data_IF_386141814286
#
_entry.id   IF_386141814286
#
_cell.length_a   1.000
_cell.length_b   1.000
_cell.length_c   1.000
_cell.angle_alpha   90.00
_cell.angle_beta   90.00
_cell.angle_gamma   90.00
#
_symmetry.space_group_name_H-M   'P 1'
#
loop_
_entity.id
_entity.type
_entity.pdbx_description
1 polymer ?
#
# COMPACT_ATOMS: atom_id res chain seq x y z
N UNK A 1 75.95 8.88 -29.94
CA UNK A 1 75.20 9.21 -31.00
C UNK A 1 74.34 8.03 -31.66
N UNK A 2 75.04 6.73 -31.72
CA UNK A 2 73.83 5.82 -32.47
C UNK A 2 73.57 5.15 -31.77
N UNK A 3 73.49 4.94 -30.48
CA UNK A 3 72.66 4.17 -29.04
C UNK A 3 71.67 5.11 -29.04
N UNK A 4 71.36 6.25 -28.93
CA UNK A 4 70.12 7.32 -28.77
C UNK A 4 69.02 6.82 -29.71
N UNK A 5 69.23 7.00 -31.04
CA UNK A 5 68.72 6.48 -31.71
C UNK A 5 67.67 4.84 -32.11
N UNK A 6 68.83 3.75 -31.86
CA UNK A 6 68.02 2.78 -31.03
C UNK A 6 67.47 2.45 -30.42
N UNK A 7 67.29 3.35 -29.28
CA UNK A 7 66.28 3.27 -28.16
C UNK A 7 64.70 3.94 -28.46
N UNK A 8 64.86 5.01 -29.66
CA UNK A 8 63.63 5.69 -30.11
C UNK A 8 63.14 4.98 -30.61
N UNK A 9 63.52 3.89 -31.73
CA UNK A 9 62.79 3.31 -32.94
C UNK A 9 61.62 2.14 -32.41
N UNK A 10 62.83 1.59 -31.13
CA UNK A 10 62.32 0.53 -29.85
C UNK A 10 60.92 1.43 -29.52
N UNK A 11 60.75 2.28 -28.61
CA UNK A 11 59.73 2.93 -28.24
C UNK A 11 58.74 3.34 -28.94
N UNK A 12 59.33 3.96 -30.31
CA UNK A 12 57.66 4.30 -31.21
C UNK A 12 57.43 2.45 -31.57
N UNK A 13 57.85 1.68 -31.71
CA UNK A 13 57.50 0.58 -32.30
C UNK A 13 56.57 -0.17 -31.31
N UNK A 14 56.68 0.15 -29.73
CA UNK A 14 55.93 -0.64 -28.77
C UNK A 14 55.02 0.11 -28.83
N UNK A 15 54.82 1.50 -28.91
CA UNK A 15 53.56 2.44 -28.31
C UNK A 15 52.57 2.34 -29.54
N UNK A 16 53.02 2.12 -30.88
CA UNK A 16 51.75 1.39 -31.95
C UNK A 16 51.66 0.01 -31.79
N UNK A 17 52.23 -1.30 -30.94
CA UNK A 17 51.68 -2.22 -30.65
C UNK A 17 50.74 -2.30 -30.03
N UNK A 18 50.99 -1.47 -29.07
CA UNK A 18 50.16 -1.27 -27.59
C UNK A 18 48.83 -0.54 -27.84
N UNK A 19 48.83 1.12 -28.86
CA UNK A 19 47.41 1.21 -29.03
C UNK A 19 46.58 0.62 -30.21
N UNK A 20 47.10 -0.62 -31.12
CA UNK A 20 46.50 -1.21 -31.94
C UNK A 20 45.93 -2.45 -30.93
N UNK A 21 46.45 -2.64 -29.87
CA UNK A 21 46.07 -4.03 -28.96
C UNK A 21 44.51 -3.21 -28.23
N UNK A 22 44.99 -2.32 -27.79
CA UNK A 22 43.94 -1.16 -27.12
C UNK A 22 42.54 -0.95 -27.96
N UNK A 23 42.79 -0.86 -29.46
CA UNK A 23 41.58 -0.55 -30.23
C UNK A 23 41.44 -1.58 -30.48
N UNK A 24 41.62 -3.19 -30.62
CA UNK A 24 40.68 -4.81 -30.82
C UNK A 24 40.42 -4.79 -29.63
N UNK A 25 40.49 -4.68 -28.48
CA UNK A 25 40.20 -4.69 -27.10
C UNK A 25 38.72 -3.97 -27.05
N UNK A 26 38.53 -2.41 -27.61
CA UNK A 26 37.26 -1.97 -27.34
C UNK A 26 36.64 -2.22 -28.70
N UNK A 27 37.00 -2.82 -29.56
CA UNK A 27 36.06 -3.42 -30.84
C UNK A 27 35.13 -4.72 -30.00
N UNK A 28 36.26 -5.18 -29.78
CA UNK A 28 35.15 -6.67 -29.27
C UNK A 28 34.45 -6.73 -27.95
N UNK A 29 34.43 -5.82 -27.29
CA UNK A 29 33.58 -4.95 -25.83
C UNK A 29 32.35 -4.16 -26.62
N UNK A 30 31.94 -3.90 -27.47
CA UNK A 30 31.26 -3.41 -28.39
C UNK A 30 29.94 -4.10 -28.62
N UNK A 31 30.24 -5.59 -29.04
CA UNK A 31 29.23 -6.20 -29.08
C UNK A 31 28.07 -7.56 -28.58
N UNK A 32 28.72 -7.10 -27.40
CA UNK A 32 27.88 -7.58 -26.25
C UNK A 32 26.90 -6.80 -26.37
N UNK A 33 25.68 -7.58 -27.25
CA UNK A 33 23.79 -7.26 -26.94
C UNK A 33 23.79 -6.29 -26.14
N UNK A 34 23.68 -5.20 -26.38
CA UNK A 34 22.82 -4.20 -25.83
C UNK A 34 21.45 -4.77 -26.94
N UNK A 35 21.07 -5.45 -26.31
CA UNK A 35 19.21 -5.85 -26.01
C UNK A 35 18.63 -4.71 -25.87
N UNK A 36 18.83 -3.63 -26.50
CA UNK A 36 17.48 -2.81 -26.12
C UNK A 36 16.24 -3.39 -25.98
N UNK A 37 15.94 -3.76 -24.78
CA UNK A 37 14.80 -3.62 -23.61
C UNK A 37 13.61 -2.68 -24.82
N UNK A 38 13.39 -2.76 -25.69
CA UNK A 38 12.18 -2.37 -26.67
C UNK A 38 11.20 -1.85 -24.92
N UNK A 39 11.07 -1.06 -23.83
CA UNK A 39 10.07 -0.42 -23.14
C UNK A 39 8.54 -0.86 -23.88
N UNK A 40 8.56 -1.65 -23.97
CA UNK A 40 6.89 -2.39 -23.77
C UNK A 40 6.23 -0.91 -23.18
N UNK A 41 5.19 -0.80 -23.66
CA UNK A 41 4.07 0.55 -22.65
C UNK A 41 4.11 -0.35 -21.83
N UNK A 42 4.21 0.49 -20.43
CA UNK A 42 4.42 -0.03 -19.19
C UNK A 42 3.15 -0.48 -18.62
N UNK A 43 2.18 -1.38 -18.84
CA UNK A 43 0.96 -2.23 -18.11
C UNK A 43 0.52 -1.58 -17.11
N UNK A 44 -0.67 -1.22 -16.32
CA UNK A 44 -1.57 -1.05 -17.82
C UNK A 44 -1.58 0.70 -18.10
N UNK A 45 -1.78 0.68 -19.62
CA UNK A 45 -2.32 2.36 -20.12
C UNK A 45 -3.64 2.36 -20.61
N UNK A 46 -4.29 2.96 -20.69
CA UNK A 46 -5.61 3.85 -20.79
C UNK A 46 -5.69 3.43 -22.27
N UNK A 47 -5.06 2.80 -23.19
CA UNK A 47 -5.42 2.42 -24.07
C UNK A 47 -5.67 1.06 -24.30
N UNK A 48 -5.04 0.11 -23.35
CA UNK A 48 -5.16 -0.98 -22.76
C UNK A 48 -6.42 -1.96 -22.57
N UNK A 49 -7.50 -0.55 -22.39
CA UNK A 49 -8.86 -1.01 -22.70
C UNK A 49 -9.27 -2.11 -23.27
N UNK A 50 -9.17 -3.31 -23.05
CA UNK A 50 -9.66 -4.21 -24.09
C UNK A 50 -11.59 -3.96 -24.38
N UNK A 51 -12.16 -3.96 -25.59
CA UNK A 51 -13.48 -3.99 -25.60
C UNK A 51 -14.05 -5.08 -25.02
N UNK A 52 -14.81 -4.98 -23.94
CA UNK A 52 -15.69 -6.36 -23.05
C UNK A 52 -15.45 -7.53 -24.55
N UNK A 53 -15.51 -8.90 -24.22
CA UNK A 53 -15.48 -9.51 -22.75
C UNK A 53 -14.50 -10.03 -22.41
N UNK A 54 -13.57 -10.25 -21.70
CA UNK A 54 -13.56 -11.24 -20.78
C UNK A 54 -14.53 -11.72 -19.33
N UNK A 55 -16.11 -12.21 -20.19
CA UNK A 55 -16.72 -12.56 -19.46
C UNK A 55 -17.65 -11.55 -18.56
N UNK A 56 -17.66 -10.15 -18.93
CA UNK A 56 -18.69 -9.09 -18.63
C UNK A 56 -19.36 -8.84 -19.72
N UNK A 57 -20.61 -8.28 -19.30
CA UNK A 57 -21.32 -7.19 -20.18
C UNK A 57 -21.16 -5.69 -20.79
N UNK A 58 -20.95 -5.30 -21.61
CA UNK A 58 -21.17 -4.00 -21.67
C UNK A 58 -21.99 -2.98 -21.10
N UNK A 59 -23.75 -3.68 -20.96
CA UNK A 59 -24.03 -2.76 -20.09
C UNK A 59 -23.95 -2.76 -19.02
N UNK A 60 -23.70 -3.82 -18.11
CA UNK A 60 -23.01 -3.65 -16.61
C UNK A 60 -22.12 -2.59 -16.76
N UNK A 61 -20.52 -3.25 -17.17
CA UNK A 61 -19.58 -2.16 -17.06
C UNK A 61 -20.37 -0.51 -17.79
N UNK A 62 -21.25 -0.08 -18.14
CA UNK A 62 -21.50 1.22 -18.34
C UNK A 62 -22.82 1.68 -17.12
N UNK A 63 -22.88 0.92 -16.09
CA UNK A 63 -23.77 1.05 -15.32
C UNK A 63 -22.68 1.43 -14.34
N UNK A 64 -22.15 1.29 -13.67
CA UNK A 64 -20.42 1.05 -13.35
C UNK A 64 -19.97 2.28 -13.56
N UNK A 65 -19.74 2.73 -14.85
CA UNK A 65 -19.16 4.13 -15.21
C UNK A 65 -20.23 5.21 -14.92
N UNK A 66 -21.52 4.89 -14.99
CA UNK A 66 -22.39 6.20 -14.99
C UNK A 66 -22.49 6.33 -13.40
N UNK A 67 -22.61 5.27 -12.45
CA UNK A 67 -22.36 5.73 -10.74
C UNK A 67 -20.89 6.33 -10.78
N UNK A 68 -20.01 5.86 -11.32
CA UNK A 68 -18.98 7.08 -10.89
C UNK A 68 -19.18 8.39 -11.36
N UNK A 69 -19.63 8.19 -12.46
CA UNK A 69 -19.80 9.74 -13.42
C UNK A 69 -20.84 10.38 -12.07
N UNK A 70 -21.85 9.91 -11.93
CA UNK A 70 -23.06 10.49 -10.99
C UNK A 70 -22.57 11.28 -9.31
N UNK A 71 -21.13 10.47 -9.26
CA UNK A 71 -20.86 10.40 -7.86
C UNK A 71 -19.73 12.49 -7.77
N UNK A 72 -19.55 12.23 -9.34
CA UNK A 72 -18.58 13.98 -9.65
C UNK A 72 -19.99 14.66 -9.86
N UNK A 73 -20.98 14.38 -10.91
CA UNK A 73 -21.88 15.53 -10.96
C UNK A 73 -22.58 16.02 -9.72
N UNK A 74 -22.93 14.75 -8.45
CA UNK A 74 -23.75 15.22 -7.66
C UNK A 74 -22.85 16.09 -6.31
N UNK A 75 -21.51 16.29 -6.93
CA UNK A 75 -20.66 16.54 -6.11
C UNK A 75 -20.27 16.14 -4.61
N UNK A 76 -20.63 14.69 -4.87
CA UNK A 76 -19.85 13.49 -3.93
C UNK A 76 -18.89 13.46 -3.57
N UNK A 77 -17.80 13.44 -4.98
CA UNK A 77 -16.60 13.59 -4.67
C UNK A 77 -15.70 14.77 -5.77
N UNK A 78 -14.78 15.34 -5.85
CA UNK A 78 -14.29 15.80 -6.68
C UNK A 78 -13.72 15.60 -7.98
N UNK A 79 -13.45 14.45 -7.98
CA UNK A 79 -13.40 13.49 -8.83
C UNK A 79 -12.78 12.22 -8.52
N UNK A 80 -13.39 11.04 -9.39
CA UNK A 80 -12.84 9.65 -9.49
C UNK A 80 -12.31 8.94 -10.21
N UNK A 81 -11.17 8.05 -9.69
CA UNK A 81 -10.78 7.09 -11.26
C UNK A 81 -10.79 5.50 -10.95
N UNK A 82 -11.37 4.41 -11.25
CA UNK A 82 -11.51 3.28 -11.37
C UNK A 82 -10.52 2.55 -12.18
N UNK A 83 -10.27 1.51 -11.99
CA UNK A 83 -9.41 0.51 -13.09
C UNK A 83 -9.83 -1.26 -12.62
N UNK A 84 -10.66 -1.81 -13.54
CA UNK A 84 -11.27 -3.86 -13.49
C UNK A 84 -10.04 -4.23 -14.18
N UNK A 85 -9.45 -5.41 -13.76
CA UNK A 85 -8.22 -6.01 -14.55
C UNK A 85 -9.03 -7.19 -14.59
N UNK A 86 -8.98 -8.24 -15.28
CA UNK A 86 -9.40 -9.60 -15.66
C UNK A 86 -8.61 -10.81 -16.31
N UNK A 87 -8.23 -11.57 -15.77
CA UNK A 87 -6.87 -12.46 -16.83
C UNK A 87 -5.80 -11.46 -17.36
N UNK A 88 -5.35 -10.78 -16.44
CA UNK A 88 -4.07 -9.78 -16.72
C UNK A 88 -4.89 -8.78 -17.97
N UNK A 89 -5.43 -8.32 -18.21
CA UNK A 89 -6.25 -7.78 -19.70
C UNK A 89 -7.41 -6.52 -18.85
N UNK A 90 -6.98 -5.16 -18.70
CA UNK A 90 -7.76 -3.91 -18.55
C UNK A 90 -8.81 -3.98 -19.04
N UNK A 91 -10.08 -3.98 -18.13
CA UNK A 91 -11.66 -4.57 -18.95
C UNK A 91 -12.28 -3.36 -18.77
N UNK A 92 -12.20 -2.42 -17.64
CA UNK A 92 -12.64 -1.21 -17.58
C UNK A 92 -11.48 0.08 -17.01
N UNK A 93 -11.54 0.66 -17.34
CA UNK A 93 -11.18 2.35 -16.85
C UNK A 93 -11.47 3.70 -16.77
N UNK A 94 -11.83 4.54 -16.50
CA UNK A 94 -11.96 5.49 -16.26
C UNK A 94 -12.00 6.76 -15.28
N UNK A 95 -11.75 7.88 -15.51
CA UNK A 95 -11.50 8.86 -14.90
C UNK A 95 -12.58 9.91 -14.83
N UNK A 96 -12.91 10.31 -13.47
CA UNK A 96 -14.04 11.40 -13.97
C UNK A 96 -13.84 12.66 -12.83
N UNK A 97 -14.25 14.25 -13.60
CA UNK A 97 -13.99 15.28 -12.42
C UNK A 97 -12.36 15.80 -12.46
N UNK A 98 -11.94 16.40 -11.41
CA UNK A 98 -10.89 17.23 -10.96
C UNK A 98 -10.21 16.45 -9.82
N UNK A 99 -8.77 16.81 -10.15
CA UNK A 99 -7.64 16.60 -8.60
C UNK A 99 -8.31 17.51 -7.87
N UNK A 100 -8.20 19.02 -8.34
CA UNK A 100 -9.27 20.09 -7.11
C UNK A 100 -9.74 21.11 -8.21
N UNK A 101 -10.73 21.22 -6.84
CA UNK A 101 -11.54 22.75 -7.05
C UNK A 101 -11.12 23.66 -7.98
N UNK A 102 -10.21 24.02 -6.58
CA UNK A 102 -9.38 25.22 -6.85
C UNK A 102 -8.61 25.57 -8.29
N UNK A 103 -8.01 24.39 -8.49
CA UNK A 103 -7.16 24.57 -9.92
C UNK A 103 -8.04 24.34 -11.54
N UNK A 104 -9.13 23.23 -10.86
CA UNK A 104 -9.88 22.79 -12.33
C UNK A 104 -9.26 22.06 -12.89
N UNK A 105 -7.78 21.08 -12.56
CA UNK A 105 -7.06 20.23 -13.12
C UNK A 105 -7.89 18.70 -13.53
N UNK A 106 -8.19 18.27 -14.72
CA UNK A 106 -8.77 17.49 -15.02
C UNK A 106 -8.04 15.59 -13.90
N UNK A 107 -8.88 14.89 -13.71
CA UNK A 107 -8.31 13.60 -13.13
C UNK A 107 -8.01 12.98 -14.39
N UNK A 108 -6.60 12.33 -14.12
CA UNK A 108 -6.26 11.57 -14.87
C UNK A 108 -5.50 10.20 -14.33
N UNK A 109 -4.58 9.31 -15.21
CA UNK A 109 -3.64 8.58 -14.53
C UNK A 109 -2.65 8.48 -14.05
N UNK A 110 -2.47 9.98 -14.34
CA UNK A 110 -1.34 10.47 -13.78
C UNK A 110 -1.64 11.05 -12.49
N UNK A 111 -2.97 11.39 -11.83
CA UNK A 111 -2.88 11.93 -10.92
C UNK A 111 -2.15 11.20 -9.43
N UNK A 112 -1.73 11.49 -8.62
CA UNK A 112 -1.17 11.36 -7.41
C UNK A 112 -2.71 11.92 -6.24
N UNK A 113 -2.35 10.32 -5.60
CA UNK A 113 -3.53 9.66 -4.60
C UNK A 113 -2.67 10.02 -3.41
N UNK A 114 -2.85 10.13 -1.82
CA UNK A 114 -2.53 10.09 -0.55
C UNK A 114 -3.18 8.64 -0.49
N UNK A 115 -2.86 7.48 -0.67
CA UNK A 115 -3.19 6.20 -0.64
C UNK A 115 -3.66 5.58 0.94
N UNK A 116 -2.80 6.48 2.18
CA UNK A 116 -3.34 6.29 3.58
C UNK A 116 -3.37 5.18 3.57
N UNK A 117 -4.05 4.38 4.55
CA UNK A 117 -3.88 2.90 4.86
C UNK A 117 -3.77 1.34 3.37
N UNK A 118 -3.75 2.40 2.37
CA UNK A 118 -3.25 0.96 1.45
C UNK A 118 -2.20 1.23 1.19
N UNK A 119 -1.22 1.77 1.94
CA UNK A 119 0.27 1.70 2.74
C UNK A 119 0.19 0.15 3.08
N UNK A 120 -0.34 -0.40 3.79
CA UNK A 120 -0.21 -1.42 4.61
C UNK A 120 0.00 -2.61 4.06
N UNK A 121 -0.94 -2.88 2.84
CA UNK A 121 -0.32 -4.09 2.01
C UNK A 121 0.75 -4.11 1.33
N UNK A 122 1.21 -3.05 1.29
CA UNK A 122 2.97 -2.81 0.32
C UNK A 122 3.73 -3.10 2.12
N UNK A 123 3.59 -2.71 3.20
CA UNK A 123 4.27 -2.59 4.02
C UNK A 123 4.60 -4.12 4.49
N UNK A 124 3.30 -4.43 4.06
CA UNK A 124 3.31 -6.59 4.30
C UNK A 124 3.77 -7.42 3.51
N UNK A 125 4.03 -6.96 2.28
CA UNK A 125 4.55 -7.51 1.21
C UNK A 125 6.12 -7.21 1.37
N UNK A 126 6.91 -6.27 1.78
CA UNK A 126 8.39 -5.83 2.71
C UNK A 126 8.30 -6.40 3.55
N UNK A 127 7.82 -6.88 5.16
CA UNK A 127 8.05 -8.19 6.40
C UNK A 127 7.92 -9.38 5.40
N UNK A 128 7.14 -9.62 4.43
CA UNK A 128 6.76 -10.86 3.64
C UNK A 128 8.44 -11.26 2.84
N UNK A 129 8.97 -10.57 2.20
CA UNK A 129 10.30 -10.94 2.10
C UNK A 129 11.39 -10.77 2.72
N UNK A 130 11.42 -10.50 4.17
CA UNK A 130 12.35 -10.28 5.00
C UNK A 130 12.04 -11.90 5.53
N UNK A 131 10.44 -12.08 5.74
CA UNK A 131 10.36 -13.56 6.07
C UNK A 131 10.74 -14.79 5.24
N UNK A 132 10.90 -14.69 4.04
CA UNK A 132 11.66 -15.30 2.86
C UNK A 132 12.78 -15.52 3.29
N UNK A 133 13.17 -14.80 3.70
CA UNK A 133 14.72 -14.50 3.43
C UNK A 133 14.99 -15.31 5.23
N UNK A 134 14.17 -15.88 5.58
CA UNK A 134 14.18 -16.36 7.17
C UNK A 134 14.61 -15.26 8.27
N UNK A 135 14.72 -14.27 8.15
CA UNK A 135 15.14 -13.04 9.06
C UNK A 135 14.11 -12.66 10.44
N UNK A 136 13.09 -13.32 10.29
CA UNK A 136 12.10 -13.82 11.09
C UNK A 136 10.97 -14.54 11.01
N UNK A 137 9.90 -15.56 11.81
CA UNK A 137 8.91 -16.24 12.01
C UNK A 137 8.08 -15.71 12.44
N UNK A 138 6.95 -16.35 12.53
CA UNK A 138 5.39 -15.37 13.12
C UNK A 138 5.68 -15.91 14.33
N UNK A 139 5.77 -16.55 15.42
CA UNK A 139 5.55 -17.01 16.05
C UNK A 139 7.05 -16.27 16.91
N UNK A 140 7.71 -15.41 16.39
CA UNK A 140 9.03 -14.67 17.30
C UNK A 140 8.37 -13.17 17.65
N UNK A 141 8.58 -13.54 19.63
CA UNK A 141 8.10 -12.11 19.65
C UNK A 141 8.75 -10.67 19.34
N UNK A 142 7.71 -10.01 19.09
CA UNK A 142 8.20 -8.14 18.92
C UNK A 142 9.06 -8.00 19.41
N UNK A 143 9.44 -7.99 21.23
CA UNK A 143 10.56 -7.61 21.18
C UNK A 143 12.38 -8.21 20.93
N UNK A 144 11.86 -9.50 19.68
CA UNK A 144 13.31 -9.55 19.47
C UNK A 144 13.66 -8.82 18.15
N UNK A 145 12.86 -7.69 17.74
CA UNK A 145 13.04 -7.33 16.78
C UNK A 145 12.87 -5.44 17.40
N UNK A 146 12.31 -4.91 18.39
CA UNK A 146 11.99 -3.89 19.43
C UNK A 146 12.23 -4.22 20.26
N UNK A 147 13.36 -4.09 21.08
CA UNK A 147 13.39 -4.67 22.14
C UNK A 147 12.73 -3.38 23.62
N UNK A 148 12.58 -2.11 23.02
CA UNK A 148 11.85 -0.93 23.72
C UNK A 148 10.29 -1.31 23.89
N UNK A 149 9.77 -2.48 23.32
CA UNK A 149 8.53 -3.31 24.26
C UNK A 149 8.95 -4.20 24.96
N UNK A 150 9.68 -4.29 25.54
CA UNK A 150 10.38 -5.49 26.50
C UNK A 150 9.15 -5.45 27.83
N UNK A 151 8.40 -4.37 28.36
CA UNK A 151 7.71 -3.82 29.38
C UNK A 151 6.48 -3.58 29.35
N UNK A 152 6.39 -4.06 28.52
CA UNK A 152 4.62 -3.46 27.94
C UNK A 152 3.35 -3.45 28.92
N UNK A 153 2.31 -2.74 29.08
CA UNK A 153 1.33 -2.58 29.96
C UNK A 153 -0.03 -2.53 29.44
N UNK A 154 -0.67 -2.82 30.11
CA UNK A 154 -2.24 -2.69 29.26
C UNK A 154 -3.11 -2.57 30.33
N UNK A 155 -4.03 -1.26 29.76
CA UNK A 155 -5.29 -0.67 30.41
C UNK A 155 -6.29 -1.67 30.58
N UNK A 156 -6.01 -2.21 31.71
CA UNK A 156 -7.39 -2.66 32.31
C UNK A 156 -8.43 -2.25 32.38
N UNK A 157 -8.64 -1.17 32.95
CA UNK A 157 -10.04 -0.22 33.00
C UNK A 157 -9.54 1.35 33.79
N UNK A 158 -9.68 2.30 33.71
CA UNK A 158 -9.73 3.67 34.43
C UNK A 158 -9.60 3.30 35.89
N UNK A 159 -9.87 2.50 36.55
CA UNK A 159 -10.12 2.46 37.82
C UNK A 159 -9.38 1.35 38.53
N UNK A 160 -9.61 0.41 37.43
CA UNK A 160 -8.11 -0.81 37.76
C UNK A 160 -6.49 -0.44 37.42
N UNK A 161 -6.23 0.72 36.89
CA UNK A 161 -5.13 1.46 35.98
C UNK A 161 -4.25 0.07 35.27
N UNK A 162 -3.05 0.17 35.06
CA UNK A 162 -2.26 -0.64 33.92
C UNK A 162 -1.95 -2.10 34.97
N UNK A 163 -1.83 -3.24 34.21
CA UNK A 163 -1.05 -4.14 34.43
C UNK A 163 -0.24 -4.34 33.34
N UNK A 164 0.84 -5.67 33.68
CA UNK A 164 1.45 -5.93 32.64
C UNK A 164 0.68 -6.98 31.97
N UNK A 165 1.47 -6.56 30.48
CA UNK A 165 1.24 -7.10 29.53
C UNK A 165 1.75 -8.92 29.64
N UNK A 166 0.49 -9.72 29.50
CA UNK A 166 1.01 -11.57 30.03
C UNK A 166 2.29 -12.07 29.48
N UNK A 167 2.15 -11.16 28.24
CA UNK A 167 3.58 -11.40 26.83
C UNK A 167 3.96 -10.52 25.99
N UNK A 168 4.64 -10.74 25.34
CA UNK A 168 5.00 -9.91 24.18
C UNK A 168 4.11 -10.30 23.21
N UNK A 169 3.72 -9.66 22.27
CA UNK A 169 3.34 -9.80 21.53
C UNK A 169 4.06 -10.54 20.21
N UNK A 170 3.48 -11.75 19.28
CA UNK A 170 4.13 -12.39 18.65
C UNK A 170 4.24 -11.55 16.54
N UNK A 171 5.11 -11.87 16.05
CA UNK A 171 5.01 -11.10 14.46
C UNK A 171 3.98 -11.24 13.86
N UNK A 172 3.01 -12.19 14.25
CA UNK A 172 1.84 -12.40 13.08
C UNK A 172 0.83 -11.72 14.29
N UNK A 173 0.98 -11.61 15.43
CA UNK A 173 0.27 -10.51 16.06
C UNK A 173 -0.14 -9.11 15.39
N UNK A 174 1.42 -9.00 15.09
CA UNK A 174 1.49 -7.80 14.65
C UNK A 174 0.87 -6.98 13.23
N UNK A 175 1.09 -8.23 12.54
CA UNK A 175 0.32 -8.28 11.03
C UNK A 175 -0.61 -8.60 10.85
N UNK A 176 -1.19 -8.77 11.89
CA UNK A 176 -3.48 -9.50 12.09
C UNK A 176 -4.07 -7.99 13.09
N UNK A 177 -3.33 -6.87 12.99
CA UNK A 177 -3.96 -6.26 14.44
C UNK A 177 -4.03 -7.28 15.53
N UNK A 178 -3.64 -8.30 15.90
CA UNK A 178 -4.07 -8.76 16.85
C UNK A 178 -2.83 -8.42 18.22
N UNK A 179 -2.12 -7.47 18.40
CA UNK A 179 -0.91 -7.38 18.91
C UNK A 179 -1.76 -6.92 20.45
N UNK A 180 -2.97 -5.86 20.05
CA UNK A 180 -3.52 -5.11 21.54
C UNK A 180 -2.84 -3.60 21.13
N UNK A 181 -2.51 -2.82 20.06
CA UNK A 181 -1.97 -1.62 20.03
C UNK A 181 -3.23 -0.73 19.84
N UNK A 182 -3.07 0.43 20.50
CA UNK A 182 -4.04 1.13 19.77
C UNK A 182 -3.32 2.59 18.73
N UNK A 183 -4.43 3.14 18.16
CA UNK A 183 -4.00 4.06 16.80
C UNK A 183 -4.47 5.58 16.91
N UNK A 184 -5.11 5.90 17.89
CA UNK A 184 -6.01 7.44 18.05
C UNK A 184 -7.43 7.73 17.91
N UNK A 185 -8.12 6.40 16.98
CA UNK A 185 -8.84 6.41 16.24
C UNK A 185 -10.64 6.14 16.94
N UNK A 186 -10.06 5.43 18.23
CA UNK A 186 -12.09 5.41 19.64
C UNK A 186 -11.49 6.48 20.40
N UNK A 187 -11.98 7.86 20.04
CA UNK A 187 -12.00 9.02 20.59
C UNK A 187 -12.12 8.72 21.78
N UNK A 188 -13.02 7.78 22.20
CA UNK A 188 -13.45 8.00 23.96
C UNK A 188 -12.42 6.67 24.65
N UNK A 189 -11.56 6.09 23.97
CA UNK A 189 -10.26 5.53 24.86
C UNK A 189 -9.68 6.60 25.31
N UNK A 190 -9.44 5.55 26.82
CA UNK A 190 -8.39 6.65 26.96
C UNK A 190 -7.24 6.10 26.55
N UNK A 191 -6.33 4.62 26.27
CA UNK A 191 -5.46 4.65 25.09
C UNK A 191 -5.07 5.37 24.15
N UNK A 192 -6.54 5.35 23.02
CA UNK A 192 -6.48 6.03 21.87
C UNK A 192 -6.46 7.55 22.60
N UNK A 193 -6.91 8.27 23.41
CA UNK A 193 -6.44 9.96 23.30
C UNK A 193 -5.31 10.05 24.03
N UNK A 194 -4.06 9.05 24.61
CA UNK A 194 -2.89 8.82 24.53
C UNK A 194 -2.19 9.75 23.26
N UNK A 195 -2.57 7.92 22.40
CA UNK A 195 -1.91 8.10 21.04
C UNK A 195 -1.94 9.36 20.37
N UNK A 196 -3.41 9.96 20.48
CA UNK A 196 -4.10 11.30 20.06
C UNK A 196 -2.76 12.68 20.54
N UNK A 197 -2.69 12.65 21.97
CA UNK A 197 -1.56 13.88 22.72
C UNK A 197 -0.18 13.19 22.13
N UNK A 198 0.19 11.79 22.67
CA UNK A 198 1.58 11.70 22.22
C UNK A 198 1.98 12.01 20.57
N UNK A 199 0.94 11.74 19.94
CA UNK A 199 0.97 12.12 18.18
C UNK A 199 2.41 11.07 17.95
N UNK A 200 2.58 9.89 18.45
CA UNK A 200 3.61 8.77 17.35
C UNK A 200 4.27 9.26 16.11
N UNK A 201 3.21 9.26 15.10
CA UNK A 201 3.52 9.46 13.85
C UNK A 201 3.84 11.19 13.55
N UNK A 202 3.79 11.91 14.41
CA UNK A 202 4.31 13.38 13.98
C UNK A 202 5.93 13.65 14.88
N UNK A 203 6.27 12.49 14.66
CA UNK A 203 7.79 12.40 15.21
C UNK A 203 8.67 12.56 14.03
N UNK A 204 10.01 12.92 14.27
CA UNK A 204 11.05 13.30 13.09
C UNK A 204 11.42 12.20 12.56
N UNK A 205 11.56 10.73 12.74
CA UNK A 205 12.28 9.24 12.58
C UNK A 205 11.15 8.52 13.16
N UNK A 206 11.64 7.13 12.60
CA UNK A 206 11.28 6.21 12.98
C UNK A 206 11.30 5.62 14.43
N UNK A 207 12.41 5.50 14.69
CA UNK A 207 13.52 5.27 16.29
C UNK A 207 12.06 6.22 17.09
N UNK A 208 12.08 7.69 17.16
CA UNK A 208 11.89 8.33 18.35
C UNK A 208 10.15 7.74 17.90
N UNK A 209 9.39 8.09 16.72
CA UNK A 209 8.16 6.76 16.72
C UNK A 209 8.02 5.32 17.38
N UNK A 210 9.03 4.98 17.37
CA UNK A 210 8.57 3.46 18.18
C UNK A 210 9.31 3.45 20.32
N UNK A 211 10.07 4.86 19.93
CA UNK A 211 9.90 4.96 21.53
C UNK A 211 8.86 5.46 22.08
N UNK A 212 8.32 6.40 21.56
CA UNK A 212 6.60 7.01 21.84
C UNK A 212 5.86 5.97 22.07
N UNK A 213 5.96 5.16 21.01
CA UNK A 213 4.88 3.92 21.22
C UNK A 213 4.91 3.10 22.30
N UNK A 214 6.38 2.76 22.53
CA UNK A 214 6.79 1.82 23.56
C UNK A 214 6.34 2.31 25.18
N UNK A 215 6.04 3.32 25.69
CA UNK A 215 5.62 3.60 26.37
C UNK A 215 3.79 4.34 26.72
N UNK A 216 2.81 4.11 25.15
CA UNK A 216 1.76 4.01 25.96
C UNK A 216 1.51 2.37 25.95
N UNK A 217 0.52 2.32 26.64
CA UNK A 217 -0.02 0.72 27.45
C UNK A 217 -1.07 0.32 25.50
N UNK A 218 -1.10 -0.92 25.81
CA UNK A 218 -1.82 -1.42 25.31
C UNK A 218 -3.60 -1.58 25.47
N UNK A 219 -4.46 -1.35 24.40
CA UNK A 219 -5.60 -1.67 24.70
C UNK A 219 -6.66 -3.01 25.30
N UNK A 220 -5.58 -3.98 24.88
CA UNK A 220 -5.94 -5.53 25.04
C UNK A 220 -4.86 -6.41 25.19
N UNK A 221 -4.60 -7.58 26.20
CA UNK A 221 -4.00 -8.56 26.26
C UNK A 221 -3.50 -8.97 24.60
N UNK A 222 -2.01 -9.38 24.32
CA UNK A 222 -1.94 -9.89 23.06
C UNK A 222 -2.88 -11.06 22.92
N UNK A 223 -3.38 -10.92 21.29
CA UNK A 223 -4.04 -11.96 20.81
C UNK A 223 -5.38 -12.77 21.27
N UNK A 224 -5.61 -11.52 22.37
CA UNK A 224 -6.93 -11.85 22.72
C UNK A 224 -8.33 -11.05 21.98
N UNK A 225 -8.05 -9.96 21.00
CA UNK A 225 -9.11 -9.40 20.26
C UNK A 225 -8.48 -9.06 18.78
N UNK A 226 -9.03 -8.98 17.60
CA UNK A 226 -8.40 -7.79 16.36
C UNK A 226 -8.61 -6.49 17.03
N UNK A 227 -8.06 -5.77 17.02
CA UNK A 227 -7.93 -3.83 17.18
C UNK A 227 -6.84 -3.59 16.15
N UNK A 228 -7.42 -2.75 15.23
CA UNK A 228 -6.57 -1.60 14.47
C UNK A 228 -5.58 -0.89 14.68
N UNK A 229 -5.17 -0.68 14.14
CA UNK A 229 -4.02 -0.28 15.39
C UNK A 229 -2.53 0.09 14.23
N UNK A 230 -1.33 1.10 15.03
CA UNK A 230 -0.49 1.21 14.62
C UNK A 230 0.68 0.10 14.51
N UNK A 231 0.05 -1.52 14.54
CA UNK A 231 1.17 -1.86 14.43
C UNK A 231 2.03 -2.12 13.18
N UNK A 232 1.30 -1.85 12.13
CA UNK A 232 2.03 -1.55 10.55
C UNK A 232 3.47 -0.33 10.44
N UNK A 233 2.63 0.93 11.29
CA UNK A 233 3.91 1.31 11.10
C UNK A 233 5.03 0.67 11.93
N UNK A 234 5.53 0.04 12.77
CA UNK A 234 5.98 -0.72 13.76
C UNK A 234 6.60 -1.68 12.96
N UNK A 235 5.96 -2.09 12.04
CA UNK A 235 6.86 -3.03 11.19
C UNK A 235 7.36 -2.27 9.91
N UNK A 236 7.26 -1.34 9.31
CA UNK A 236 7.82 -0.21 8.71
C UNK A 236 9.07 -0.32 9.66
N UNK A 237 9.53 0.09 11.12
CA UNK A 237 10.92 0.03 11.52
C UNK A 237 11.40 -1.36 11.71
N UNK A 238 10.57 -2.73 11.87
CA UNK A 238 11.36 -3.59 11.94
C UNK A 238 11.68 -4.32 10.23
N UNK A 239 10.98 -3.18 9.22
CA UNK A 239 11.94 -3.39 7.98
C UNK A 239 12.75 -2.69 8.44
N UNK A 240 13.36 -1.39 8.61
CA UNK A 240 14.38 -0.92 8.73
C UNK A 240 15.70 -1.61 9.44
N UNK A 241 15.02 -2.08 10.56
CA UNK A 241 16.26 -2.71 11.52
C UNK A 241 16.86 -4.09 10.58
N UNK A 242 15.80 -4.40 10.32
CA UNK A 242 16.44 -5.98 9.29
C UNK A 242 17.19 -5.88 8.35
N UNK A 243 16.63 -4.98 7.52
CA UNK A 243 17.72 -4.08 6.19
C UNK A 243 18.32 -3.68 6.30
N UNK A 244 18.83 -2.61 7.37
CA UNK A 244 20.06 -1.94 7.70
C UNK A 244 20.03 -0.30 6.53
N UNK A 245 18.09 -0.31 6.33
CA UNK A 245 18.06 0.56 5.27
C UNK A 245 17.04 1.47 5.70
N UNK A 246 16.91 2.28 5.05
CA UNK A 246 15.57 3.80 5.24
C UNK A 246 14.41 2.63 4.78
N UNK A 247 12.79 2.96 5.65
CA UNK A 247 12.37 1.92 5.31
C UNK A 247 11.39 2.47 3.64
N UNK A 248 11.66 3.58 3.36
CA UNK A 248 11.38 4.24 1.97
C UNK A 248 12.29 3.48 0.92
N UNK A 249 13.57 3.44 1.11
CA UNK A 249 14.73 3.28 0.43
C UNK A 249 14.47 1.93 0.16
N UNK A 250 13.92 0.79 1.24
CA UNK A 250 14.00 -0.54 1.32
C UNK A 250 12.74 -0.97 0.12
N UNK A 251 11.63 0.11 0.45
CA UNK A 251 10.37 -0.18 -0.20
C UNK A 251 10.68 -0.03 -1.77
N UNK A 252 11.61 1.07 -2.03
CA UNK A 252 11.46 1.71 -3.90
C UNK A 252 12.61 0.36 -4.40
N UNK A 253 13.99 0.07 -3.73
CA UNK A 253 14.59 -0.99 -4.13
C UNK A 253 14.37 -2.47 -4.81
N UNK A 254 13.07 -2.48 -3.45
CA UNK A 254 12.54 -4.10 -3.93
C UNK A 254 11.14 -4.28 -4.13
N UNK A 255 10.51 -3.07 -4.11
CA UNK A 255 8.83 -3.51 -4.75
C UNK A 255 8.88 -2.30 -5.71
N UNK A 256 8.90 -1.09 -5.71
CA UNK A 256 8.80 -0.04 -6.74
C UNK A 256 9.53 -0.27 -7.69
N UNK A 257 10.70 -0.34 -7.45
CA UNK A 257 11.63 -0.04 -8.91
C UNK A 257 11.10 -1.67 -9.80
N UNK A 258 11.15 -2.97 -9.07
CA UNK A 258 11.29 -4.12 -9.72
C UNK A 258 9.70 -4.11 -10.33
N UNK A 259 8.62 -3.32 -10.14
CA UNK A 259 7.32 -3.31 -10.20
C UNK A 259 7.08 -2.07 -10.84
N UNK A 260 8.06 -1.43 -11.71
CA UNK A 260 7.87 0.20 -11.99
C UNK A 260 6.92 1.08 -11.82
N UNK A 261 6.74 0.84 -10.38
CA UNK A 261 6.00 2.01 -9.49
C UNK A 261 6.66 3.28 -9.32
N UNK A 262 6.63 4.21 -10.20
CA UNK A 262 7.46 4.99 -10.22
C UNK A 262 7.14 6.58 -9.59
N UNK A 263 5.46 6.20 -9.64
CA UNK A 263 5.09 7.45 -8.99
C UNK A 263 4.75 7.22 -7.19
N UNK A 264 5.05 6.36 -6.66
CA UNK A 264 4.84 5.49 -5.31
C UNK A 264 6.30 6.02 -4.67
N UNK A 265 6.01 6.66 -3.70
CA UNK A 265 6.91 7.43 -2.50
C UNK A 265 6.23 7.61 -1.48
N UNK A 266 6.68 8.11 0.11
CA UNK A 266 6.51 8.55 1.08
C UNK A 266 6.42 10.37 0.71
N UNK A 267 7.48 10.66 0.23
CA UNK A 267 7.41 12.70 0.16
C UNK A 267 7.41 12.44 -1.22
N UNK A 268 6.58 13.82 -1.91
CA UNK A 268 6.36 14.08 -3.02
C UNK A 268 6.90 15.50 -3.65
N UNK A 269 7.94 15.26 -4.41
CA UNK A 269 8.97 16.16 -4.67
C UNK A 269 8.55 17.73 -5.44
N UNK A 270 9.00 18.49 -5.24
CA UNK A 270 8.74 19.78 -5.93
C UNK A 270 7.78 19.38 -7.49
N UNK A 271 8.31 18.88 -8.42
CA UNK A 271 7.85 18.62 -9.67
C UNK A 271 7.12 17.84 -9.96
N UNK A 272 5.94 17.33 -8.91
CA UNK A 272 4.93 16.03 -8.74
C UNK A 272 4.05 16.72 -7.88
N UNK A 273 4.53 18.10 -7.09
CA UNK A 273 3.12 18.59 -6.24
C UNK A 273 1.68 18.97 -7.25
N UNK A 274 2.19 19.64 -7.99
CA UNK A 274 1.19 19.93 -9.23
C UNK A 274 0.22 18.13 -9.34
N UNK A 275 0.65 17.44 -9.29
CA UNK A 275 -0.08 16.32 -9.54
C UNK A 275 -0.71 15.10 -8.54
N UNK A 276 -1.26 15.75 -7.39
CA UNK A 276 -1.39 15.38 -6.14
C UNK A 276 -3.10 15.90 -5.72
N UNK A 277 -3.93 15.20 -6.03
CA UNK A 277 -5.42 15.51 -5.21
C UNK A 277 -5.58 16.16 -4.50
N UNK A 278 -6.28 17.30 -4.32
CA UNK A 278 -6.96 17.97 -2.88
C UNK A 278 -7.76 16.84 -1.84
N UNK A 279 -7.26 16.62 -0.73
CA UNK A 279 -8.38 15.83 -0.19
C UNK A 279 -8.96 16.76 0.70
N UNK A 280 -10.54 16.26 0.32
CA UNK A 280 -12.03 16.79 1.06
C UNK A 280 -12.53 16.10 2.14
N UNK A 281 -13.39 17.26 2.86
CA UNK A 281 -13.95 16.67 3.46
C UNK A 281 -15.29 17.18 3.26
N UNK A 282 -16.66 16.46 3.95
CA UNK A 282 -17.96 16.81 3.68
C UNK A 282 -18.29 17.74 5.40
N UNK A 283 -18.93 18.69 4.41
CA UNK A 283 -19.18 20.02 5.48
C UNK A 283 -20.55 20.39 5.71
N UNK A 284 -20.94 19.44 6.58
CA UNK A 284 -22.52 19.50 6.67
C UNK A 284 -23.13 20.55 7.08
N UNK A 285 -22.54 21.35 7.36
CA UNK A 285 -23.39 23.07 7.81
C UNK A 285 -22.96 23.62 6.21
N UNK A 286 -22.16 23.88 5.36
CA UNK A 286 -22.06 24.17 4.54
C UNK A 286 -22.31 23.52 3.38
N UNK A 287 -23.38 22.13 3.52
CA UNK A 287 -23.47 20.75 2.11
C UNK A 287 -22.50 20.37 1.00
N UNK A 288 -21.41 21.03 1.30
CA UNK A 288 -20.32 20.78 0.39
C UNK A 288 -19.15 19.96 0.61
N UNK A 289 -18.13 19.93 -0.36
CA UNK A 289 -16.79 19.68 -0.15
C UNK A 289 -15.91 20.79 0.38
N UNK A 290 -15.52 20.59 1.51
CA UNK A 290 -14.43 21.91 1.46
C UNK A 290 -12.86 20.89 1.81
N UNK A 291 -11.89 21.94 1.52
CA UNK A 291 -10.50 21.09 1.73
C UNK A 291 -9.84 21.11 2.63
N UNK A 292 -9.28 19.54 3.18
CA UNK A 292 -8.49 19.13 4.81
C UNK A 292 -7.36 18.85 4.09
N UNK A 293 -6.63 20.05 5.30
CA UNK A 293 -5.14 20.16 5.29
C UNK A 293 -4.45 18.87 5.99
N UNK A 294 -3.43 18.15 6.10
CA UNK A 294 -2.43 17.51 6.20
C UNK A 294 -2.61 17.82 7.54
N UNK A 295 -2.74 16.52 8.63
CA UNK A 295 -2.53 16.77 9.71
C UNK A 295 -0.79 16.80 10.49
N UNK A 296 -0.55 18.06 11.64
CA UNK A 296 0.47 18.12 11.78
C UNK A 296 1.84 17.21 12.09
N UNK A 297 2.97 17.23 11.12
CA UNK A 297 4.02 15.85 11.30
C UNK A 297 3.71 14.85 10.21
N UNK A 298 2.66 15.51 9.20
CA UNK A 298 2.27 14.29 8.12
C UNK A 298 2.31 15.18 6.80
N UNK A 299 2.92 16.14 6.67
CA UNK A 299 3.15 16.83 5.27
C UNK A 299 3.70 15.51 3.86
N UNK A 300 3.12 15.28 3.70
CA UNK A 300 3.50 14.79 2.37
C UNK A 300 4.45 15.63 1.51
N UNK A 301 4.24 16.62 1.15
CA UNK A 301 5.24 17.58 0.69
C UNK A 301 6.75 17.93 1.57
N UNK A 302 7.09 17.28 2.44
CA UNK A 302 8.37 17.38 3.26
C UNK A 302 8.97 16.06 3.38
N UNK A 303 10.39 16.34 3.03
CA UNK A 303 10.65 14.96 3.43
C UNK A 303 11.29 14.28 4.78
N UNK A 304 11.04 15.45 5.53
CA UNK A 304 11.64 15.35 7.64
C UNK A 304 10.38 14.78 7.68
N UNK A 305 9.75 13.40 7.92
CA UNK A 305 8.87 12.90 8.27
C UNK A 305 8.79 11.12 8.72
N UNK A 306 7.98 10.83 9.71
CA UNK A 306 7.99 9.04 10.06
C UNK A 306 7.44 8.53 8.40
N UNK A 307 8.37 7.92 7.66
CA UNK A 307 7.79 7.14 6.41
C UNK A 307 7.10 5.63 7.07
N UNK A 308 5.71 6.44 7.47
CA UNK A 308 4.56 5.81 8.12
C UNK A 308 4.07 4.44 7.48
N UNK A 309 4.33 2.98 7.83
CA UNK A 309 4.18 2.01 7.06
C UNK A 309 2.55 1.70 7.36
N UNK A 310 1.77 2.32 7.83
CA UNK A 310 0.27 2.40 8.03
C UNK A 310 0.09 3.31 7.38
N UNK A 311 0.52 4.41 6.42
CA UNK A 311 -0.53 4.96 6.33
C UNK A 311 -0.03 6.37 5.08
N UNK A 312 1.62 6.04 4.88
CA UNK A 312 2.40 7.14 4.66
C UNK A 312 2.84 8.06 3.12
N UNK A 313 2.04 6.36 2.24
CA UNK A 313 2.24 6.58 0.83
C UNK A 313 1.61 7.45 0.23
N UNK A 314 1.78 7.69 -1.10
CA UNK A 314 0.83 8.46 -2.15
C UNK A 314 1.42 7.54 -3.04
N UNK A 315 0.50 7.27 -4.41
CA UNK A 315 0.66 6.69 -5.32
C UNK A 315 -0.14 7.04 -6.87
N UNK A 316 -0.34 6.58 -7.82
CA UNK A 316 -0.97 6.44 -8.87
C UNK A 316 -2.03 5.46 -9.11
N UNK A 317 -2.60 5.49 -10.25
CA UNK A 317 -3.60 4.08 -10.22
C UNK A 317 -2.88 3.15 -11.01
N UNK A 318 -1.87 3.72 -12.07
CA UNK A 318 -1.27 3.35 -12.62
C UNK A 318 -0.09 2.42 -11.83
N UNK A 319 0.66 2.64 -10.85
CA UNK A 319 0.98 1.97 -9.69
C UNK A 319 0.88 0.99 -8.60
N UNK A 320 -0.64 1.30 -8.53
CA UNK A 320 -1.50 0.34 -7.63
C UNK A 320 -1.67 -0.58 -8.18
N UNK A 321 -2.21 -0.77 -9.80
CA UNK A 321 -2.51 -1.28 -10.56
C UNK A 321 -1.69 -2.46 -10.77
N UNK A 322 -0.43 -1.90 -10.83
CA UNK A 322 0.56 -3.12 -10.87
C UNK A 322 1.06 -3.99 -9.59
N UNK A 323 1.08 -3.27 -8.76
CA UNK A 323 0.82 -3.79 -7.29
C UNK A 323 -0.01 -4.74 -7.00
N UNK A 324 -1.61 -4.84 -7.30
CA UNK A 324 -2.46 -5.13 -7.38
C UNK A 324 -2.66 -7.05 -8.53
N UNK A 325 -1.82 -6.41 -9.36
CA UNK A 325 -1.89 -7.71 -10.60
C UNK A 325 -0.35 -8.31 -10.19
N UNK A 326 0.21 -7.72 -9.88
CA UNK A 326 1.64 -8.66 -8.86
C UNK A 326 0.76 -9.69 -7.75
N UNK A 327 -0.37 -9.26 -6.84
CA UNK A 327 -0.36 -10.25 -6.11
C UNK A 327 -1.44 -11.04 -6.81
N UNK A 328 -2.23 -10.65 -7.49
CA UNK A 328 -3.36 -12.03 -8.64
C UNK A 328 -2.53 -12.88 -8.86
N UNK A 329 -1.21 -12.38 -9.87
CA UNK A 329 -0.22 -12.99 -10.42
C UNK A 329 0.63 -13.87 -9.35
N UNK A 330 -0.11 -14.25 -7.68
CA UNK A 330 0.57 -14.74 -6.96
C UNK A 330 2.70 -14.09 -6.96
N UNK A 331 2.79 -12.83 -6.52
CA UNK A 331 3.83 -12.54 -6.61
C UNK A 331 4.93 -12.38 -7.67
N UNK A 332 4.74 -11.82 -8.77
CA UNK A 332 5.20 -11.85 -10.08
C UNK A 332 4.59 -10.59 -10.77
N UNK A 333 4.98 -10.38 -11.48
CA UNK A 333 4.53 -9.03 -12.46
C UNK A 333 6.15 -8.87 -13.43
N UNK A 334 5.77 -8.74 -14.78
CA UNK A 334 6.84 -8.81 -16.03
C UNK A 334 8.32 -8.84 -15.77
N UNK A 335 7.91 -10.50 -15.46
CA UNK A 335 9.29 -10.97 -14.97
C UNK A 335 9.67 -10.79 -13.45
N UNK A 336 9.39 -9.65 -13.13
CA UNK A 336 9.85 -9.35 -11.65
C UNK A 336 9.33 -10.53 -10.72
N UNK A 337 9.73 -11.03 -9.63
CA UNK A 337 9.32 -12.04 -8.42
C UNK A 337 9.49 -11.09 -7.34
N UNK A 338 8.72 -10.73 -6.62
CA UNK A 338 8.54 -9.86 -5.80
C UNK A 338 8.29 -10.36 -3.89
N UNK A 339 7.61 -11.53 -4.26
CA UNK A 339 7.16 -13.11 -3.38
C UNK A 339 7.08 -14.30 -4.00
N UNK A 340 6.69 -15.46 -3.98
CA UNK A 340 7.04 -16.23 -4.05
C UNK A 340 5.06 -16.89 -3.80
N UNK A 341 5.03 -17.67 -4.56
CA UNK A 341 3.24 -18.04 -4.18
C UNK A 341 2.80 -18.55 -3.45
N UNK A 342 3.25 -19.51 -2.50
CA UNK A 342 3.35 -19.79 -0.98
C UNK A 342 3.10 -18.55 -0.28
N UNK A 343 4.19 -17.88 -0.09
CA UNK A 343 3.96 -16.48 0.37
C UNK A 343 2.69 -15.73 0.30
N UNK A 344 2.48 -15.30 -0.74
CA UNK A 344 1.10 -14.82 -1.34
C UNK A 344 -0.04 -15.25 -0.45
N UNK A 345 -0.21 -16.94 -0.89
CA UNK A 345 -1.01 -17.53 -0.12
C UNK A 345 -0.95 -17.58 1.33
N UNK A 346 -0.09 -17.46 2.07
CA UNK A 346 0.13 -17.31 3.24
C UNK A 346 -0.19 -16.33 4.21
N UNK A 347 -0.22 -14.99 2.94
CA UNK A 347 -0.53 -13.57 2.96
C UNK A 347 -2.12 -13.47 3.21
N UNK A 348 -3.00 -14.21 2.40
CA UNK A 348 -4.01 -13.97 2.04
C UNK A 348 -4.94 -15.19 2.67
N UNK A 349 -4.71 -15.66 3.46
CA UNK A 349 -5.05 -16.71 4.53
C UNK A 349 -6.15 -16.02 5.62
N UNK A 350 -7.17 -16.39 6.53
CA UNK A 350 -7.51 -15.83 7.16
C UNK A 350 -6.71 -16.52 8.56
N UNK A 351 -6.15 -15.66 9.02
CA UNK A 351 -5.22 -15.77 10.70
C UNK A 351 -5.84 -15.10 11.54
N UNK A 352 -6.66 -14.84 11.97
CA UNK A 352 -7.46 -14.00 12.66
C UNK A 352 -8.38 -14.92 13.37
N UNK A 353 -8.87 -16.25 13.25
CA UNK A 353 -10.20 -17.21 13.32
C UNK A 353 -11.45 -16.87 13.47
N UNK A 354 -11.55 -16.78 14.21
CA UNK A 354 -13.37 -15.81 14.50
C UNK A 354 -13.11 -14.44 15.31
N UNK A 355 -12.55 -14.04 14.98
CA UNK A 355 -12.10 -12.38 15.44
C UNK A 355 -12.53 -12.05 14.27
N UNK A 356 -13.75 -10.92 15.17
CA UNK A 356 -14.81 -10.00 14.52
C UNK A 356 -13.46 -9.17 13.91
N UNK A 357 -13.79 -8.68 12.83
CA UNK A 357 -12.69 -7.82 11.74
C UNK A 357 -13.20 -6.11 11.28
N UNK A 358 -13.52 -5.52 11.77
CA UNK A 358 -14.09 -4.03 11.82
C UNK A 358 -14.35 -3.17 12.76
N UNK A 359 -14.35 -1.82 11.88
CA UNK A 359 -14.40 -0.30 12.46
C UNK A 359 -14.92 0.50 13.31
N UNK A 360 -16.42 -0.26 13.81
CA UNK A 360 -16.79 0.67 14.66
C UNK A 360 -17.26 0.67 15.79
N UNK A 361 -15.87 0.84 16.54
CA UNK A 361 -15.73 0.76 18.05
C UNK A 361 -16.60 -0.19 18.83
N UNK A 362 -17.37 -1.01 18.53
CA UNK A 362 -17.76 -1.94 18.90
C UNK A 362 -17.28 -3.87 18.74
N UNK A 363 -16.36 -3.77 18.58
CA UNK A 363 -15.65 -5.27 18.49
C UNK A 363 -16.76 -6.57 18.82
N UNK A 364 -17.39 -6.41 19.42
CA UNK A 364 -18.16 -7.50 19.90
C UNK A 364 -19.73 -7.47 18.55
N UNK A 365 -19.90 -6.28 17.58
CA UNK A 365 -21.06 -6.34 16.43
C UNK A 365 -20.40 -6.17 15.33
N UNK A 366 -19.24 -5.44 15.20
CA UNK A 366 -19.14 -5.45 14.02
C UNK A 366 -18.00 -6.46 13.37
N UNK A 367 -17.73 -6.47 11.89
CA UNK A 367 -17.43 -7.63 11.23
C UNK A 367 -18.41 -8.64 10.51
N UNK A 368 -18.57 -8.79 9.36
CA UNK A 368 -19.10 -10.21 8.50
C UNK A 368 -18.35 -11.38 9.55
N UNK A 369 -19.47 -12.33 9.63
CA UNK A 369 -19.46 -13.50 9.72
C UNK A 369 -18.91 -13.67 8.11
N UNK A 370 -17.94 -14.80 8.01
CA UNK A 370 -17.19 -15.54 6.59
C UNK A 370 -16.24 -14.05 5.91
N UNK A 371 -15.82 -13.28 6.86
CA UNK A 371 -14.44 -11.93 6.51
C UNK A 371 -13.48 -12.02 7.73
N UNK A 372 -12.59 -12.22 7.69
CA UNK A 372 -11.03 -12.17 8.55
C UNK A 372 -10.07 -11.13 8.15
N UNK A 373 -8.57 -11.91 8.51
CA UNK A 373 -7.84 -10.81 8.77
C UNK A 373 -6.46 -11.79 8.26
N UNK A 374 -5.91 -11.46 7.24
CA UNK A 374 -4.70 -12.27 6.84
C UNK A 374 -3.15 -11.53 7.53
N UNK A 375 -2.41 -11.38 6.67
CA UNK A 375 -1.45 -10.64 7.06
C UNK A 375 -0.95 -9.29 6.08
N UNK A 376 -2.05 -8.50 6.63
CA UNK A 376 -2.03 -6.74 6.67
C UNK A 376 -3.21 -6.77 5.25
N UNK A 377 -4.37 -7.50 4.91
CA UNK A 377 -5.52 -7.57 4.55
C UNK A 377 -6.52 -8.21 4.92
N UNK A 378 -7.75 -7.72 4.43
CA UNK A 378 -9.03 -8.20 5.13
C UNK A 378 -9.04 -9.64 4.06
N UNK A 379 -9.65 -10.42 4.06
CA UNK A 379 -9.80 -11.40 3.53
C UNK A 379 -11.48 -12.29 3.97
N UNK A 380 -12.03 -12.63 2.75
CA UNK A 380 -13.22 -13.35 2.63
C UNK A 380 -12.61 -14.63 2.47
N UNK A 381 -13.06 -15.68 3.82
CA UNK A 381 -12.98 -16.90 3.69
C UNK A 381 -14.54 -17.89 3.44
N UNK A 382 -15.22 -17.09 3.81
CA UNK A 382 -16.61 -17.86 3.35
C UNK A 382 -17.70 -16.59 2.51
N UNK A 383 -17.55 -16.76 1.61
CA UNK A 383 -18.31 -15.71 0.57
C UNK A 383 -20.30 -15.85 1.28
N UNK A 384 -20.35 -17.13 1.48
CA UNK A 384 -21.66 -16.86 2.06
C UNK A 384 -22.38 -16.62 2.82
N UNK A 385 -21.28 -16.08 4.02
CA UNK A 385 -21.50 -16.18 5.48
C UNK A 385 -21.31 -14.29 5.21
N UNK A 386 -20.26 -14.19 4.29
CA UNK A 386 -19.84 -12.62 4.42
C UNK A 386 -21.02 -11.96 3.39
N UNK A 387 -21.77 -12.67 2.75
CA UNK A 387 -22.68 -11.46 1.73
C UNK A 387 -22.16 -11.16 1.15
N UNK A 388 -21.26 -11.89 0.07
CA UNK A 388 -20.59 -11.12 -0.59
C UNK A 388 -20.83 -11.68 -2.11
N UNK A 389 -20.79 -10.97 -3.59
CA UNK A 389 -20.47 -11.79 -4.19
C UNK A 389 -19.01 -12.51 -4.99
N UNK A 390 -18.10 -12.02 -3.89
CA UNK A 390 -16.88 -12.00 -4.55
C UNK A 390 -16.19 -13.99 -3.93
N UNK A 391 -15.30 -14.12 -4.66
CA UNK A 391 -15.08 -15.74 -4.45
C UNK A 391 -14.02 -16.14 -2.99
N UNK A 392 -14.16 -17.16 -2.58
CA UNK A 392 -13.55 -17.44 -1.89
C UNK A 392 -11.70 -17.13 -1.55
N UNK A 393 -11.52 -16.50 -0.99
CA UNK A 393 -9.39 -16.18 -0.90
C UNK A 393 -9.83 -14.15 -1.51
N UNK A 394 -10.89 -14.42 -1.91
CA UNK A 394 -10.94 -12.62 -2.28
C UNK A 394 -10.13 -11.64 -0.63
N UNK A 395 -9.20 -11.06 -1.07
CA UNK A 395 -8.51 -9.57 -0.59
C UNK A 395 -8.42 -8.45 -0.75
N UNK A 396 -8.77 -7.67 0.73
CA UNK A 396 -8.99 -6.19 0.08
C UNK A 396 -8.20 -5.33 1.24
N UNK A 397 -8.29 -3.66 0.82
CA UNK A 397 -7.88 -2.81 1.93
C UNK A 397 -8.18 -1.62 1.56
N UNK A 398 -8.09 -0.33 2.28
CA UNK A 398 -8.62 0.88 1.89
C UNK A 398 -8.00 2.11 2.63
N UNK A 399 -7.90 3.27 1.95
CA UNK A 399 -7.66 4.65 2.82
C UNK A 399 -8.60 5.14 3.36
N UNK A 400 -7.98 6.00 4.19
CA UNK A 400 -9.33 6.94 4.87
C UNK A 400 -9.56 8.05 4.28
N UNK A 401 -9.00 8.41 2.88
CA UNK A 401 -9.26 9.77 2.02
C UNK A 401 -9.97 8.87 1.01
N UNK A 402 -10.93 7.25 0.98
CA UNK A 402 -11.87 7.03 0.16
C UNK A 402 -10.95 6.36 -1.12
N UNK A 403 -9.59 5.64 -1.29
CA UNK A 403 -8.79 4.93 -2.25
C UNK A 403 -9.28 3.67 -1.25
N UNK A 404 -9.33 2.45 -2.42
CA UNK A 404 -9.31 1.18 -1.80
C UNK A 404 -8.85 0.25 -3.68
N UNK A 405 -8.80 -1.09 -3.24
CA UNK A 405 -8.63 -2.04 -4.02
C UNK A 405 -9.27 -3.48 -3.56
N UNK A 406 -9.54 -4.15 -4.13
CA UNK A 406 -10.02 -5.61 -3.85
C UNK A 406 -9.52 -6.85 -4.98
N UNK A 407 -9.17 -7.54 -4.63
CA UNK A 407 -7.97 -8.41 -5.73
C UNK A 407 -9.42 -10.69 -5.46
N UNK A 408 -9.57 -10.86 -6.56
CA UNK A 408 -10.34 -12.16 -5.95
C UNK A 408 -10.20 -13.05 -6.90
N UNK A 409 -9.01 -14.38 -6.47
CA UNK A 409 -7.85 -14.96 -7.29
C UNK A 409 -8.67 -15.97 -7.84
N UNK A 410 -10.29 -15.79 -7.01
CA UNK A 410 -10.95 -17.15 -7.87
C UNK A 410 -11.67 -17.21 -9.05
N UNK A 411 -12.11 -15.30 -9.31
CA UNK A 411 -12.44 -15.07 -10.81
C UNK A 411 -11.22 -14.69 -11.44
N UNK A 412 -10.03 -14.80 -11.20
CA UNK A 412 -8.67 -13.79 -11.92
C UNK A 412 -9.08 -12.42 -12.17
N UNK A 413 -9.83 -11.75 -11.07
CA UNK A 413 -9.91 -10.35 -11.35
C UNK A 413 -9.45 -9.42 -10.64
N UNK A 414 -9.33 -8.24 -10.02
CA UNK A 414 -9.10 -7.06 -9.10
C UNK A 414 -9.59 -5.74 -9.69
N UNK A 415 -9.72 -4.89 -8.66
CA UNK A 415 -10.78 -3.78 -8.73
C UNK A 415 -9.66 -2.85 -7.92
N UNK A 416 -9.50 -1.52 -8.29
CA UNK A 416 -8.69 -0.14 -7.89
C UNK A 416 -9.22 1.14 -8.11
N UNK A 417 -10.34 1.84 -6.97
CA UNK A 417 -10.64 2.80 -7.07
C UNK A 417 -9.76 3.58 -6.08
N UNK A 418 -9.80 5.29 -6.64
CA UNK A 418 -9.45 6.42 -5.86
C UNK A 418 -9.98 7.23 -5.88
N UNK A 419 -10.41 7.99 -5.13
CA UNK A 419 -11.03 9.11 -4.62
C UNK A 419 -9.84 10.29 -3.60
N UNK A 420 -10.05 11.45 -2.92
CA UNK A 420 -9.79 12.00 -2.32
C UNK A 420 -10.51 12.69 -1.45
N UNK A 421 -11.55 11.89 -0.38
CA UNK A 421 -12.86 12.40 0.65
C UNK A 421 -12.27 11.74 1.80
N UNK A 422 -12.39 12.67 2.90
CA UNK A 422 -12.58 11.50 4.11
C UNK A 422 -13.80 11.95 4.41
N UNK A 423 -14.05 11.38 5.67
CA UNK A 423 -15.34 11.48 6.16
C UNK A 423 -16.74 11.41 5.61
N UNK A 424 -17.99 11.10 6.20
CA UNK A 424 -18.94 10.88 5.95
C UNK A 424 -19.69 10.19 7.30
N UNK A 425 -21.01 10.11 7.64
CA UNK A 425 -21.24 9.05 8.57
C UNK A 425 -22.70 9.04 8.47
N UNK A 426 -23.38 8.06 8.27
CA UNK A 426 -24.94 7.73 8.03
C UNK A 426 -24.93 8.02 6.28
N UNK A 427 -26.10 8.93 6.49
CA UNK A 427 -26.54 9.65 4.77
C UNK A 427 -25.83 10.07 3.67
N UNK A 428 -24.47 10.92 4.60
CA UNK A 428 -23.82 11.65 3.85
C UNK A 428 -21.85 10.78 3.72
N UNK A 429 -22.69 9.60 3.93
CA UNK A 429 -21.31 8.24 3.77
C UNK A 429 -21.70 7.84 2.16
N UNK A 430 -20.37 7.42 1.71
CA UNK A 430 -20.26 6.73 0.59
C UNK A 430 -19.49 5.53 0.61
N UNK A 431 -20.37 4.74 -0.36
CA UNK A 431 -19.42 3.64 0.14
C UNK A 431 -19.19 2.52 -1.51
N UNK A 432 -18.42 3.37 -2.07
CA UNK A 432 -18.19 2.83 -3.70
C UNK A 432 -17.09 1.33 -3.30
N UNK A 433 -16.88 0.74 -2.04
CA UNK A 433 -16.07 -0.09 -1.87
C UNK A 433 -17.01 -1.20 -2.44
N UNK A 434 -18.30 -1.39 -1.66
CA UNK A 434 -19.35 -2.38 -1.69
C UNK A 434 -20.06 -2.15 -2.87
N UNK A 435 -20.42 -0.87 -3.52
CA UNK A 435 -21.17 -0.32 -4.85
C UNK A 435 -20.23 -0.69 -5.55
N UNK A 436 -18.64 -0.90 -6.06
CA UNK A 436 -18.28 -1.32 -6.83
C UNK A 436 -18.03 -3.11 -7.00
N UNK A 437 -18.29 -3.49 -5.59
CA UNK A 437 -18.17 -4.95 -5.72
C UNK A 437 -19.20 -5.85 -6.32
N UNK A 438 -20.63 -4.93 -6.01
CA UNK A 438 -21.85 -5.21 -6.39
C UNK A 438 -21.92 -4.96 -8.01
N UNK A 439 -21.46 -3.61 -8.81
CA UNK A 439 -21.94 -3.32 -9.94
C UNK A 439 -20.90 -4.49 -10.88
N UNK A 440 -19.86 -4.74 -10.47
CA UNK A 440 -18.58 -5.26 -11.34
C UNK A 440 -18.86 -6.92 -11.32
N UNK A 441 -19.83 -7.57 -10.44
CA UNK A 441 -19.98 -8.81 -10.37
C UNK A 441 -21.92 -8.83 -10.87
N UNK A 442 -22.49 -7.81 -10.77
CA UNK A 442 -23.88 -7.69 -11.64
C UNK A 442 -23.34 -7.87 -13.02
N UNK A 443 -21.87 -7.52 -13.37
CA UNK A 443 -21.77 -7.13 -14.96
C UNK A 443 -21.12 -8.59 -15.41
N UNK A 444 -20.35 -9.16 -14.17
CA UNK A 444 -19.67 -10.40 -14.40
C UNK A 444 -20.71 -11.52 -14.87
N UNK A 445 -19.94 -12.13 -15.64
CA UNK A 445 -20.98 -13.17 -17.14
C UNK A 445 -20.21 -14.69 -16.32
N UNK A 446 -21.09 -16.07 -16.11
CA UNK A 446 -20.50 -17.41 -16.21
C UNK A 446 -19.34 -17.31 -17.03
#
# INVERSE_FOLDING_TARGET
>A
MIEALRSRAVQLHLQRYFVLCIATLFVACANTSSGTLTKGAAWPTMTDVVPAPKGFNAAGLAKLDARMKEAVDKGEVSGIITLLARRGDVVHYTAHGVQSYETGVPMSERTLFRIYSMTKPVTGVAMMQLYEKGLWKLDDPITKFLPEFSNLQVLKSKEAGLQPANRAPTMKELMTHTAGFGYGLMQFHPVDQMFLRENPLGKPDMQSMVETVAKLPLLEQPGTRWSYSIAVDLQGAIVERLSGKKFGAYLQEHIFEPLQMNDTVFFVGPDRQARVATVYQWDRNAGKLVPLSDPPGRDFFKPDHVESGGGGLVSSMHDYARFAQMLLNKGTLDGARILKPETVELMTQNHTGDFRVGFDGNAATSGSSGSGFGLDFSVVYDPVAAGTPQGKGSFSWFGIAGTWFWVDPTNDLFFVGMIQRRGGAGVDAINFRTESVKLVYDALQP
#
